data_IF_728553886304
#
_entry.id   IF_728553886304
#
_cell.length_a   1.000
_cell.length_b   1.000
_cell.length_c   1.000
_cell.angle_alpha   90.00
_cell.angle_beta   90.00
_cell.angle_gamma   90.00
#
_symmetry.space_group_name_H-M   'P 1'
#
loop_
_entity.id
_entity.type
_entity.pdbx_description
1 polymer ?
#
# COMPACT_ATOMS: atom_id res chain seq x y z
N UNK A 1 11.16 -0.37 -10.72
CA UNK A 1 10.11 -1.16 -9.95
C UNK A 1 10.53 -2.71 -9.83
N UNK A 2 9.56 -3.34 -9.10
CA UNK A 2 9.68 -5.18 -8.89
C UNK A 2 8.74 -5.63 -8.71
N UNK A 3 8.03 -6.84 -9.34
CA UNK A 3 6.70 -7.30 -9.28
C UNK A 3 6.48 -7.99 -7.87
N UNK A 4 7.29 -8.01 -7.19
CA UNK A 4 7.23 -9.24 -5.83
C UNK A 4 7.32 -8.00 -4.98
N UNK A 5 7.59 -6.35 -5.05
CA UNK A 5 7.58 -5.80 -4.24
C UNK A 5 6.60 -4.53 -4.15
N UNK A 6 5.78 -3.94 -3.52
CA UNK A 6 4.52 -3.79 -3.31
C UNK A 6 4.65 -1.89 -3.51
N UNK A 7 3.89 -1.50 -4.62
CA UNK A 7 4.64 0.05 -5.01
C UNK A 7 3.59 0.58 -4.01
N UNK A 8 4.55 1.93 -4.06
CA UNK A 8 4.18 3.06 -2.96
C UNK A 8 3.52 4.13 -3.96
N UNK A 9 2.55 4.54 -3.51
CA UNK A 9 2.12 5.74 -4.66
C UNK A 9 1.95 6.80 -4.16
N UNK A 10 1.71 7.13 -2.67
CA UNK A 10 1.67 8.55 -2.36
C UNK A 10 2.29 8.28 -0.50
N UNK A 11 3.04 9.52 -0.29
CA UNK A 11 3.36 9.51 1.34
C UNK A 11 3.26 10.88 1.76
N UNK A 12 2.29 11.22 2.70
CA UNK A 12 2.29 12.44 3.07
C UNK A 12 2.33 12.37 4.79
N UNK A 13 2.57 13.66 5.02
CA UNK A 13 2.10 14.01 6.87
C UNK A 13 0.85 14.79 6.74
N UNK A 14 -0.10 14.57 7.83
CA UNK A 14 -1.14 15.13 8.23
C UNK A 14 -0.56 16.59 9.00
N UNK A 15 -0.81 17.91 8.61
CA UNK A 15 0.17 18.74 9.42
C UNK A 15 -0.25 19.10 10.77
N UNK A 16 -2.16 18.64 11.17
CA UNK A 16 -2.36 18.93 12.27
C UNK A 16 -2.03 17.71 13.47
N UNK A 17 -1.39 16.47 12.92
CA UNK A 17 -1.39 15.63 13.84
C UNK A 17 0.06 15.27 13.71
N UNK A 18 0.51 15.53 12.94
CA UNK A 18 2.24 15.46 12.68
C UNK A 18 2.46 13.49 12.33
N UNK A 19 1.44 12.65 11.91
CA UNK A 19 1.01 11.61 11.11
C UNK A 19 1.62 11.10 9.75
N UNK A 20 2.30 10.39 9.61
CA UNK A 20 2.90 9.68 8.24
C UNK A 20 1.98 8.44 7.99
N UNK A 21 1.70 8.99 6.71
CA UNK A 21 0.80 8.03 6.16
C UNK A 21 1.10 7.66 4.88
N UNK A 22 1.08 6.53 4.53
CA UNK A 22 1.59 5.60 2.97
C UNK A 22 0.84 4.99 2.23
N UNK A 23 0.42 5.45 1.19
CA UNK A 23 -0.39 4.52 0.33
C UNK A 23 -0.11 3.82 -0.86
N UNK A 24 -0.22 2.64 -0.81
CA UNK A 24 -0.01 1.36 -1.73
C UNK A 24 -1.16 1.15 -2.36
N UNK A 25 -0.63 -0.24 -2.80
CA UNK A 25 -1.66 -1.33 -3.95
C UNK A 25 -2.23 -2.06 -2.77
N UNK A 26 -3.85 -2.21 -2.63
CA UNK A 26 -4.54 -3.23 -1.68
C UNK A 26 -4.07 -3.84 -2.16
N UNK A 27 -3.80 -4.92 -0.68
CA UNK A 27 -4.17 -6.51 -1.12
C UNK A 27 -4.70 -7.00 0.06
N UNK A 28 -4.96 -8.40 -0.02
CA UNK A 28 -5.96 -9.01 0.37
C UNK A 28 -5.62 -9.52 1.96
N UNK A 29 -4.23 -9.54 2.51
CA UNK A 29 -3.78 -9.84 3.52
C UNK A 29 -2.41 -10.38 3.83
N UNK A 30 -1.90 -10.61 4.46
CA UNK A 30 -0.58 -11.47 4.78
C UNK A 30 -0.70 -12.46 5.11
N UNK A 31 0.39 -13.36 4.46
CA UNK A 31 1.16 -14.52 4.78
C UNK A 31 0.48 -15.39 5.75
N UNK A 32 1.33 -14.67 7.02
CA UNK A 32 1.14 -14.78 8.27
C UNK A 32 -0.73 -15.14 8.35
N UNK A 33 -1.58 -14.10 8.29
CA UNK A 33 -3.30 -14.08 7.99
C UNK A 33 -3.90 -15.60 7.12
N UNK A 34 -2.91 -15.68 6.05
CA UNK A 34 -3.27 -16.79 5.48
C UNK A 34 -2.89 -18.35 5.78
N UNK A 35 -1.70 -18.71 6.59
CA UNK A 35 -1.65 -19.37 7.49
C UNK A 35 -2.60 -19.75 8.25
N UNK A 36 -2.82 -18.81 9.48
CA UNK A 36 -3.88 -18.61 10.63
C UNK A 36 -5.02 -19.26 10.52
N UNK A 37 -5.59 -18.89 8.96
CA UNK A 37 -6.95 -19.04 8.73
C UNK A 37 -7.27 -20.53 8.28
N UNK A 38 -5.86 -21.29 8.20
CA UNK A 38 -6.08 -22.45 7.38
C UNK A 38 -5.32 -23.43 8.85
N UNK A 39 -5.88 -22.94 10.15
CA UNK A 39 -4.70 -23.76 11.51
C UNK A 39 -6.03 -25.14 11.51
N UNK A 40 -5.11 -26.29 11.41
CA UNK A 40 -5.85 -27.19 11.53
C UNK A 40 -6.28 -28.07 10.06
N UNK A 41 -6.00 -27.59 8.97
CA UNK A 41 -6.53 -27.83 7.90
C UNK A 41 -5.02 -28.54 6.89
N UNK A 42 -5.16 -28.96 5.75
CA UNK A 42 -4.60 -29.69 5.00
C UNK A 42 -3.15 -28.52 4.43
N UNK A 43 -1.82 -29.20 4.89
CA UNK A 43 -0.62 -28.22 4.08
C UNK A 43 -1.10 -27.27 2.99
N UNK A 44 -0.28 -26.17 2.25
CA UNK A 44 -0.51 -25.74 1.27
C UNK A 44 0.38 -26.65 0.27
N UNK A 45 -0.32 -26.97 -0.98
CA UNK A 45 0.50 -27.79 -2.28
C UNK A 45 1.48 -26.84 -2.46
N UNK A 46 2.39 -27.90 -2.35
CA UNK A 46 4.34 -27.68 -3.13
C UNK A 46 3.82 -26.73 -3.72
N UNK A 47 3.34 -26.71 -4.85
CA UNK A 47 3.90 -25.58 -6.01
C UNK A 47 3.24 -24.12 -5.57
N UNK A 48 2.55 -23.82 -4.48
CA UNK A 48 2.14 -22.73 -3.81
C UNK A 48 3.17 -22.23 -3.07
N UNK A 49 3.51 -23.41 -2.16
CA UNK A 49 4.80 -22.57 -1.10
C UNK A 49 6.41 -22.42 -2.59
N UNK A 50 6.21 -23.18 -3.17
CA UNK A 50 7.48 -23.28 -4.13
C UNK A 50 7.47 -21.15 -4.60
N UNK A 51 6.28 -21.10 -5.60
CA UNK A 51 5.93 -19.78 -6.08
C UNK A 51 5.85 -18.72 -4.88
N UNK A 52 5.40 -19.02 -3.39
CA UNK A 52 5.72 -17.67 -2.47
C UNK A 52 7.25 -17.47 -2.41
N UNK A 53 7.78 -19.00 -2.00
CA UNK A 53 9.43 -18.65 -2.38
C UNK A 53 10.21 -18.20 -3.41
N UNK A 54 9.46 -18.36 -4.41
CA UNK A 54 10.39 -17.74 -5.65
C UNK A 54 9.89 -16.32 -5.77
N UNK A 55 8.90 -16.10 -5.42
CA UNK A 55 8.61 -14.60 -5.63
C UNK A 55 9.65 -13.95 -4.12
N UNK A 56 9.32 -13.77 -3.15
CA UNK A 56 10.04 -13.58 -2.28
C UNK A 56 11.65 -13.54 -2.35
N UNK A 57 12.51 -14.63 -2.47
CA UNK A 57 13.29 -14.54 -3.57
C UNK A 57 14.23 -13.56 -4.66
N UNK A 58 13.00 -13.55 -5.41
CA UNK A 58 13.33 -12.42 -6.42
C UNK A 58 13.27 -11.07 -5.81
N UNK A 59 12.12 -10.71 -5.18
CA UNK A 59 12.05 -9.52 -4.10
C UNK A 59 13.35 -9.07 -3.54
N UNK A 60 13.99 -10.07 -2.60
CA UNK A 60 14.68 -9.69 -2.13
C UNK A 60 16.09 -9.45 -2.94
N UNK A 61 16.29 -10.07 -4.12
CA UNK A 61 17.49 -10.32 -4.65
C UNK A 61 17.99 -9.28 -5.25
N UNK A 62 16.57 -7.90 -5.60
CA UNK A 62 16.24 -6.99 -5.91
C UNK A 62 16.46 -5.97 -5.02
N UNK A 63 16.22 -6.16 -3.64
CA UNK A 63 16.34 -5.10 -2.81
C UNK A 63 18.27 -5.21 -2.74
N UNK A 64 18.58 -6.49 -2.70
CA UNK A 64 20.22 -6.64 -2.05
C UNK A 64 21.06 -6.03 -3.47
N UNK A 65 20.58 -6.07 -4.55
CA UNK A 65 21.34 -5.76 -5.85
C UNK A 65 21.23 -4.17 -5.59
N UNK A 66 20.21 -3.30 -5.44
CA UNK A 66 20.21 -1.78 -4.71
C UNK A 66 20.89 -1.66 -3.78
N UNK A 67 21.50 -2.34 -2.76
CA UNK A 67 22.52 -1.85 -2.07
C UNK A 67 21.62 -1.86 -0.07
N UNK A 68 20.47 -2.03 -0.35
CA UNK A 68 19.34 -2.63 1.07
C UNK A 68 19.57 -3.70 1.04
N UNK A 69 19.19 -4.29 2.67
CA UNK A 69 18.36 -5.08 3.12
C UNK A 69 17.74 -5.10 4.05
N UNK A 70 16.28 -5.84 3.86
CA UNK A 70 15.11 -5.85 4.61
C UNK A 70 14.86 -5.70 5.56
N UNK A 71 16.05 -6.73 6.62
CA UNK A 71 16.10 -7.17 7.72
C UNK A 71 14.76 -7.36 8.81
N UNK A 72 14.08 -7.04 8.18
CA UNK A 72 12.63 -8.14 9.07
C UNK A 72 11.80 -8.76 7.74
N UNK A 73 12.34 -9.70 7.56
CA UNK A 73 11.82 -11.06 6.29
C UNK A 73 11.01 -11.97 7.24
N UNK A 74 9.18 -11.27 7.46
CA UNK A 74 8.42 -12.64 8.05
C UNK A 74 7.11 -12.81 7.48
N UNK A 75 6.43 -13.54 7.58
CA UNK A 75 5.16 -14.03 6.98
C UNK A 75 3.95 -13.02 6.90
N UNK A 76 4.52 -11.75 8.35
CA UNK A 76 3.37 -10.72 8.48
C UNK A 76 3.84 -9.71 7.31
N UNK A 77 4.98 -9.71 6.27
CA UNK A 77 5.60 -8.56 5.98
C UNK A 77 4.91 -8.99 4.06
N UNK A 78 5.33 -10.42 3.83
CA UNK A 78 4.82 -10.79 2.61
C UNK A 78 2.77 -11.05 2.56
N UNK A 79 2.79 -9.62 1.65
CA UNK A 79 1.45 -9.08 1.37
C UNK A 79 0.65 -10.12 -0.01
N UNK A 80 -0.79 -10.95 0.26
CA UNK A 80 -0.80 -11.72 -0.55
C UNK A 80 -2.43 -10.99 -1.34
N UNK A 81 -2.06 -11.60 -2.79
CA UNK A 81 -2.98 -11.02 -3.69
C UNK A 81 -3.40 -11.98 -4.79
N UNK A 82 -4.93 -12.70 -4.95
CA UNK A 82 -5.11 -13.32 -6.07
C UNK A 82 -5.48 -12.77 -7.44
N UNK A 83 -5.33 -11.74 -7.51
CA UNK A 83 -5.57 -10.74 -8.75
C UNK A 83 -4.48 -10.54 -9.70
N UNK A 84 -2.98 -10.28 -8.35
CA UNK A 84 -1.73 -9.71 -9.34
C UNK A 84 -1.68 -8.63 -9.13
N UNK A 85 -0.39 -8.27 -9.08
CA UNK A 85 -0.09 -6.46 -8.64
C UNK A 85 -0.33 -5.98 -10.57
N UNK A 86 -0.85 -6.65 -11.52
CA UNK A 86 -0.48 -5.72 -13.15
C UNK A 86 -2.21 -5.37 -13.15
N UNK A 87 -3.08 -6.52 -12.81
CA UNK A 87 -4.41 -6.24 -13.23
C UNK A 87 -5.13 -5.32 -12.32
N UNK A 88 -4.46 -4.75 -11.08
CA UNK A 88 -4.73 -3.09 -10.37
C UNK A 88 -4.43 -2.17 -11.28
N UNK A 89 -3.08 -2.50 -11.68
CA UNK A 89 -2.61 -0.77 -12.19
C UNK A 89 -3.91 -0.90 -13.33
N UNK A 90 -4.35 -1.21 -13.88
CA UNK A 90 -5.45 -1.45 -15.03
C UNK A 90 -6.84 -1.02 -14.93
N UNK A 91 -6.73 -0.39 -13.22
CA UNK A 91 -8.30 -0.24 -13.02
C UNK A 91 -8.49 1.28 -12.31
N UNK A 92 -7.04 1.57 -11.93
CA UNK A 92 -7.27 3.06 -12.17
C UNK A 92 -7.35 3.85 -12.92
N UNK A 93 -8.81 4.70 -12.52
CA UNK A 93 -9.22 5.54 -13.53
C UNK A 93 -8.02 6.70 -13.73
N UNK A 94 -7.60 6.91 -15.08
CA UNK A 94 -6.67 8.46 -15.44
C UNK A 94 -7.75 9.45 -15.14
N UNK A 95 -7.38 10.18 -13.89
CA UNK A 95 -7.03 10.89 -12.79
C UNK A 95 -8.21 12.33 -14.03
N UNK A 96 -9.46 12.62 -13.73
CA UNK A 96 -10.42 13.78 -13.68
C UNK A 96 -9.39 14.85 -13.63
N UNK A 97 -9.20 15.34 -14.50
CA UNK A 97 -8.30 17.08 -14.62
C UNK A 97 -8.38 18.05 -12.88
N UNK A 98 -7.10 18.13 -12.88
CA UNK A 98 -6.78 19.15 -11.47
C UNK A 98 -7.58 19.86 -11.96
N UNK A 99 -8.96 20.57 -11.40
CA UNK A 99 -9.38 21.68 -10.82
C UNK A 99 -9.19 21.80 -9.34
N UNK A 100 -8.38 22.61 -8.73
CA UNK A 100 -8.30 23.03 -7.61
C UNK A 100 -9.25 23.53 -7.13
N UNK A 101 -9.55 23.29 -5.24
CA UNK A 101 -10.63 23.71 -4.63
C UNK A 101 -9.85 25.53 -4.14
N UNK A 102 -11.00 26.24 -4.81
CA UNK A 102 -10.92 27.80 -4.88
C UNK A 102 -11.07 27.88 -3.31
N UNK A 103 -9.78 28.46 -2.98
CA UNK A 103 -9.78 29.25 -1.39
C UNK A 103 -10.05 30.66 -1.77
N UNK A 104 -11.04 31.20 -1.71
CA UNK A 104 -11.12 32.65 -1.69
C UNK A 104 -12.64 33.31 -0.76
N UNK A 105 -12.94 34.26 0.42
CA UNK A 105 -12.07 35.33 0.78
C UNK A 105 -12.56 35.56 1.71
N UNK A 106 -11.88 35.82 2.85
CA UNK A 106 -12.60 36.23 4.17
C UNK A 106 -13.37 37.44 3.88
N UNK A 107 -14.56 37.89 4.48
CA UNK A 107 -14.75 39.26 4.95
C UNK A 107 -16.00 39.13 5.90
N UNK A 108 -15.61 39.61 7.58
CA UNK A 108 -15.71 40.32 8.44
C UNK A 108 -16.92 41.41 8.10
N UNK A 109 -18.15 41.36 9.14
CA UNK A 109 -19.13 41.80 9.06
C UNK A 109 -19.38 42.08 10.62
N UNK A 110 -18.32 42.95 11.54
CA UNK A 110 -18.97 43.82 12.54
C UNK A 110 -19.80 45.23 12.40
N UNK A 111 -21.05 45.03 13.57
CA UNK A 111 -21.95 46.06 13.23
C UNK A 111 -22.98 46.84 12.09
N UNK A 112 -24.01 47.60 12.54
CA UNK A 112 -23.50 48.67 13.30
C UNK A 112 -24.73 48.71 14.92
N UNK A 113 -24.82 48.87 15.19
CA UNK A 113 -25.90 49.80 16.44
C UNK A 113 -26.54 50.81 15.58
N UNK A 114 -27.90 50.51 16.20
CA UNK A 114 -28.70 52.30 16.93
C UNK A 114 -30.21 51.58 16.78
N UNK A 115 -30.89 51.93 17.94
CA UNK A 115 -32.35 52.49 18.75
C UNK A 115 -32.52 51.24 19.52
#
# INVERSE_FOLDING_TARGET
MHPNIIPLYDCFVLPATQELYFVFEPMEGSLYQLIKSRKGKKNFAGGLVASIFQQTASALDHVHSNGYFHCDVKPENLLVTTTGLVDYASTLPLTPDASEPDVKQATAKSGPRDQ
#
